data_IF_223357418116
#
_entry.id   IF_223357418116
#
_cell.length_a   1.000
_cell.length_b   1.000
_cell.length_c   1.000
_cell.angle_alpha   90.00
_cell.angle_beta   90.00
_cell.angle_gamma   90.00
#
_symmetry.space_group_name_H-M   'P 1'
#
loop_
_entity.id
_entity.type
_entity.pdbx_description
1 polymer ?
#
# COMPACT_ATOMS: atom_id res chain seq x y z
N UNK A 1 -12.10 9.57 7.14
CA UNK A 1 -11.20 10.05 6.09
C UNK A 1 -10.79 9.25 5.08
N UNK A 2 -10.12 8.37 5.66
CA UNK A 2 -9.89 7.15 4.41
C UNK A 2 -10.49 5.81 4.24
N UNK A 3 -11.83 5.76 5.16
CA UNK A 3 -13.15 4.91 3.71
C UNK A 3 -13.11 6.03 2.92
N UNK A 4 -13.70 7.63 2.88
CA UNK A 4 -14.20 8.18 1.82
C UNK A 4 -13.16 8.61 1.15
N UNK A 5 -12.05 8.72 1.12
CA UNK A 5 -10.29 8.36 0.07
C UNK A 5 -10.75 7.20 -0.77
N UNK A 6 -10.83 6.15 0.49
CA UNK A 6 -10.74 4.51 -0.46
C UNK A 6 -12.00 4.53 -1.97
N UNK A 7 -12.79 4.80 -1.19
CA UNK A 7 -14.50 4.65 -2.00
C UNK A 7 -14.09 5.76 -3.14
N UNK A 8 -13.62 6.96 -2.88
CA UNK A 8 -13.59 8.34 -4.12
C UNK A 8 -12.57 7.52 -5.22
N UNK A 9 -11.68 6.57 -4.57
CA UNK A 9 -10.28 5.94 -5.39
C UNK A 9 -11.23 4.55 -6.18
N UNK A 10 -11.58 3.73 -5.62
CA UNK A 10 -11.90 2.70 -6.31
C UNK A 10 -13.27 2.83 -7.59
N UNK A 11 -14.05 3.80 -6.91
CA UNK A 11 -14.97 4.94 -7.80
C UNK A 11 -14.65 5.16 -9.33
N UNK A 12 -13.52 5.66 -9.24
CA UNK A 12 -12.75 5.89 -10.49
C UNK A 12 -12.40 5.45 -11.28
N UNK A 13 -12.16 4.09 -10.60
CA UNK A 13 -11.11 2.71 -11.18
C UNK A 13 -12.10 2.21 -12.03
N UNK A 14 -13.45 2.57 -11.55
CA UNK A 14 -14.46 1.96 -12.45
C UNK A 14 -14.28 0.16 -12.20
N UNK A 15 -14.34 -0.68 -13.55
CA UNK A 15 -14.67 -2.30 -13.44
C UNK A 15 -13.03 -2.89 -12.93
N UNK A 16 -12.01 -2.09 -12.82
CA UNK A 16 -10.63 -2.76 -12.91
C UNK A 16 -10.49 -3.20 -11.54
N UNK A 17 -9.66 -4.34 -12.02
CA UNK A 17 -9.73 -5.25 -11.11
C UNK A 17 -8.30 -4.48 -9.76
N UNK A 18 -8.27 -4.51 -8.30
CA UNK A 18 -7.60 -3.97 -7.66
C UNK A 18 -7.59 -5.09 -6.24
N UNK A 19 -6.04 -4.59 -5.62
CA UNK A 19 -6.42 -5.31 -4.16
C UNK A 19 -6.30 -4.41 -3.48
N UNK A 20 -6.84 -4.28 -1.99
CA UNK A 20 -6.83 -3.26 -0.92
C UNK A 20 -5.92 -4.04 0.60
N UNK A 21 -5.04 -3.79 0.91
CA UNK A 21 -4.03 -4.56 2.18
C UNK A 21 -4.79 -3.68 3.17
N UNK A 22 -5.41 -4.43 4.12
CA UNK A 22 -5.72 -3.85 5.64
C UNK A 22 -4.76 -4.34 6.41
N UNK A 23 -4.20 -4.23 7.49
CA UNK A 23 -3.25 -4.42 8.95
C UNK A 23 -4.00 -5.53 9.64
N UNK A 24 -5.24 -5.79 9.82
CA UNK A 24 -5.81 -5.98 10.58
C UNK A 24 -7.07 -7.27 10.14
N UNK A 25 -7.35 -7.83 10.54
CA UNK A 25 -8.84 -9.26 9.79
C UNK A 25 -10.23 -8.19 10.05
N UNK A 26 -10.41 -7.75 11.27
CA UNK A 26 -11.41 -7.02 11.21
C UNK A 26 -11.33 -5.69 10.34
N UNK A 27 -10.83 -4.66 9.78
CA UNK A 27 -10.26 -3.86 8.85
C UNK A 27 -10.61 -4.42 7.68
N UNK A 28 -9.89 -5.55 7.54
CA UNK A 28 -10.72 -6.26 6.01
C UNK A 28 -11.86 -6.54 5.88
N UNK A 29 -12.35 -7.39 7.06
CA UNK A 29 -14.07 -7.24 7.03
C UNK A 29 -14.92 -6.00 6.97
N UNK A 30 -14.59 -5.06 7.77
CA UNK A 30 -15.39 -3.28 7.29
C UNK A 30 -14.92 -2.74 6.35
N UNK A 31 -13.98 -3.11 5.56
CA UNK A 31 -13.44 -2.81 4.48
C UNK A 31 -14.33 -3.27 3.51
N UNK A 32 -14.53 -4.07 3.38
CA UNK A 32 -15.01 -5.30 2.20
C UNK A 32 -16.66 -4.88 1.84
N UNK A 33 -17.07 -4.66 3.55
CA UNK A 33 -18.71 -4.76 3.02
C UNK A 33 -19.24 -3.33 2.83
N UNK A 34 -17.95 -2.19 3.35
CA UNK A 34 -17.92 -1.14 2.90
C UNK A 34 -18.17 -0.69 1.11
N UNK A 35 -17.77 -1.51 0.61
CA UNK A 35 -17.26 -1.59 -0.96
C UNK A 35 -18.57 -2.14 -0.96
N UNK A 36 -18.89 -3.42 -0.44
CA UNK A 36 -20.08 -4.43 -0.64
C UNK A 36 -21.15 -2.95 -0.78
N UNK A 37 -21.42 -2.69 0.14
CA UNK A 37 -22.75 -1.99 0.20
C UNK A 37 -23.08 -0.45 -0.82
N UNK A 38 -21.67 -0.82 -1.44
CA UNK A 38 -21.74 0.72 -2.63
C UNK A 38 -21.76 0.15 -4.06
N UNK A 39 -22.32 -1.55 -3.86
CA UNK A 39 -22.45 -2.24 -5.07
C UNK A 39 -21.26 -2.42 -6.46
N UNK A 40 -20.36 -2.61 -5.23
CA UNK A 40 -18.85 -3.11 -5.60
C UNK A 40 -18.46 -4.21 -5.55
N UNK A 41 -18.44 -5.32 -6.19
CA UNK A 41 -17.87 -6.62 -6.30
C UNK A 41 -16.82 -6.66 -5.84
N UNK A 42 -16.71 -6.68 -3.89
CA UNK A 42 -15.43 -6.95 -2.90
C UNK A 42 -15.72 -8.57 -2.46
N UNK A 43 -14.75 -8.48 -2.50
CA UNK A 43 -14.26 -10.59 -1.28
C UNK A 43 -13.02 -10.26 -0.23
N UNK A 44 -13.53 -10.33 1.32
CA UNK A 44 -12.36 -10.56 2.21
C UNK A 44 -11.40 -11.66 2.02
N UNK A 45 -10.22 -11.44 2.27
CA UNK A 45 -9.08 -12.79 2.45
C UNK A 45 -8.22 -12.17 3.06
N UNK A 46 -8.61 -13.19 4.70
CA UNK A 46 -7.45 -13.06 6.07
C UNK A 46 -7.57 -14.56 6.06
N UNK A 47 -6.55 -15.07 7.28
CA UNK A 47 -6.43 -16.33 7.56
C UNK A 47 -7.80 -16.77 8.66
N UNK A 48 -8.00 -16.14 9.61
CA UNK A 48 -9.68 -16.26 10.29
C UNK A 48 -10.76 -16.96 9.27
N UNK A 49 -10.70 -16.59 7.99
CA UNK A 49 -11.68 -17.06 7.47
C UNK A 49 -11.68 -18.79 6.50
N UNK A 50 -12.14 -19.52 6.83
CA UNK A 50 -12.55 -20.84 6.82
C UNK A 50 -11.63 -20.83 4.97
N UNK A 51 -11.38 -22.10 4.94
CA UNK A 51 -10.13 -22.72 3.83
C UNK A 51 -10.93 -22.47 2.94
N UNK A 52 -12.45 -23.12 2.76
CA UNK A 52 -13.14 -23.14 1.42
C UNK A 52 -13.28 -21.72 0.76
N UNK A 53 -13.95 -20.79 1.90
CA UNK A 53 -14.26 -19.49 1.84
C UNK A 53 -13.28 -18.44 1.02
N UNK A 54 -11.64 -18.55 1.56
CA UNK A 54 -10.52 -18.56 1.07
C UNK A 54 -10.26 -18.89 -0.03
N UNK A 55 -10.40 -20.26 -0.58
CA UNK A 55 -10.22 -20.38 -1.84
C UNK A 55 -11.49 -19.65 -2.70
N UNK A 56 -12.54 -19.86 -2.15
CA UNK A 56 -13.67 -19.59 -3.32
C UNK A 56 -13.46 -17.91 -3.30
N UNK A 57 -13.28 -17.00 -2.99
CA UNK A 57 -12.69 -15.65 -3.08
C UNK A 57 -11.56 -15.93 -3.77
N UNK A 58 -10.74 -16.52 -3.46
CA UNK A 58 -9.46 -16.21 -4.54
C UNK A 58 -9.42 -16.70 -6.32
N UNK A 59 -10.09 -17.75 -6.63
CA UNK A 59 -10.65 -17.97 -7.28
C UNK A 59 -11.93 -17.27 -7.83
N UNK A 60 -12.57 -16.43 -7.30
CA UNK A 60 -13.72 -15.25 -7.46
C UNK A 60 -13.01 -14.15 -8.36
N UNK A 61 -12.16 -14.05 -7.51
CA UNK A 61 -10.77 -12.54 -8.03
C UNK A 61 -10.12 -13.13 -8.99
N UNK A 62 -9.68 -14.73 -8.93
CA UNK A 62 -8.94 -14.72 -10.28
C UNK A 62 -9.26 -14.84 -11.68
N UNK A 63 -10.86 -15.05 -11.54
CA UNK A 63 -11.90 -15.39 -12.94
C UNK A 63 -12.81 -13.74 -13.14
N UNK A 64 -12.50 -13.05 -12.47
CA UNK A 64 -12.89 -11.30 -12.36
C UNK A 64 -14.55 -11.41 -12.18
N UNK A 65 -15.06 -12.26 -11.23
CA UNK A 65 -16.48 -12.33 -10.42
C UNK A 65 -16.06 -11.64 -9.20
N UNK A 66 -15.20 -11.44 -9.13
CA UNK A 66 -14.56 -10.06 -7.62
C UNK A 66 -14.04 -9.43 -8.73
N UNK A 67 -14.12 -7.67 -8.01
CA UNK A 67 -12.87 -7.00 -8.77
C UNK A 67 -12.21 -6.60 -7.70
N UNK A 68 -12.76 -6.40 -6.34
CA UNK A 68 -11.58 -6.06 -5.62
C UNK A 68 -11.60 -6.67 -3.89
N UNK A 69 -10.28 -7.56 -4.20
CA UNK A 69 -9.89 -8.41 -3.51
C UNK A 69 -9.63 -7.54 -1.84
N UNK A 70 -9.60 -7.54 -0.32
CA UNK A 70 -9.44 -6.93 0.74
C UNK A 70 -8.86 -8.10 1.31
N UNK A 71 -7.76 -7.29 1.72
CA UNK A 71 -6.79 -8.06 2.33
C UNK A 71 -5.82 -8.17 3.60
N UNK A 72 -5.12 -8.86 4.27
CA UNK A 72 -3.99 -8.73 4.91
C UNK A 72 -3.14 -9.15 4.05
N UNK A 73 -1.85 -9.17 4.75
CA UNK A 73 -0.81 -9.84 4.39
C UNK A 73 -0.40 -11.24 3.82
N UNK A 74 -1.67 -11.80 4.16
CA UNK A 74 -2.02 -13.47 4.76
C UNK A 74 -2.28 -13.73 2.56
N UNK A 75 -2.79 -12.98 1.97
CA UNK A 75 -2.98 -12.93 0.83
C UNK A 75 -2.30 -12.74 -0.57
N UNK A 76 -1.80 -13.28 -1.34
CA UNK A 76 -0.69 -13.15 -1.75
C UNK A 76 0.48 -14.23 -2.41
N UNK A 77 0.95 -14.85 -1.83
CA UNK A 77 1.99 -16.17 -2.33
C UNK A 77 0.76 -16.85 -3.05
N UNK A 78 1.70 -17.00 -3.97
CA UNK A 78 1.01 -18.04 -5.26
C UNK A 78 -0.38 -17.24 -6.04
N UNK A 79 -0.35 -15.79 -5.65
CA UNK A 79 -1.83 -15.64 -6.66
C UNK A 79 -0.57 -14.44 -8.09
N UNK A 80 -1.07 -15.19 -8.94
CA UNK A 80 -0.48 -14.90 -10.55
C UNK A 80 -1.92 -13.50 -11.15
N UNK A 81 -2.24 -12.68 -11.41
CA UNK A 81 -3.38 -11.83 -11.55
C UNK A 81 -2.73 -10.66 -12.81
N UNK A 82 -2.70 -10.75 -13.54
CA UNK A 82 -1.91 -9.58 -14.30
C UNK A 82 -2.67 -8.68 -14.40
N UNK A 83 -3.92 -8.96 -14.58
CA UNK A 83 -4.66 -7.13 -15.08
C UNK A 83 -5.14 -6.74 -13.68
N UNK A 84 -4.28 -6.58 -12.37
CA UNK A 84 -4.65 -5.68 -11.67
C UNK A 84 -4.47 -4.63 -11.81
N UNK A 85 -4.90 -3.65 -11.47
CA UNK A 85 -4.73 -1.87 -12.22
C UNK A 85 -4.70 -1.47 -10.97
N UNK A 86 -4.84 -1.76 -9.69
CA UNK A 86 -4.36 -0.62 -8.39
C UNK A 86 -4.01 -1.60 -7.55
N UNK A 87 -3.03 -1.39 -6.58
CA UNK A 87 -2.86 -2.15 -5.34
C UNK A 87 -3.05 -0.72 -4.25
N UNK A 88 -3.66 -0.50 -3.20
CA UNK A 88 -4.03 -0.07 -2.42
C UNK A 88 -3.85 -0.59 -0.78
N UNK A 89 -2.64 0.24 -0.56
CA UNK A 89 -2.71 -0.33 1.25
C UNK A 89 -3.27 0.96 2.02
N UNK A 90 -4.28 0.79 2.30
CA UNK A 90 -5.33 1.42 3.39
C UNK A 90 -4.51 1.62 4.88
N UNK A 91 -3.63 0.59 5.25
CA UNK A 91 -2.72 1.19 6.25
C UNK A 91 -0.61 1.12 5.84
N UNK A 92 -0.21 1.75 6.29
CA UNK A 92 1.08 1.68 5.91
C UNK A 92 1.74 0.04 6.37
N UNK A 93 2.22 -0.54 5.58
CA UNK A 93 2.99 -1.71 6.16
C UNK A 93 4.32 -1.65 7.02
N UNK A 94 4.96 -2.90 7.58
CA UNK A 94 5.58 -2.65 8.56
C UNK A 94 6.51 -2.51 8.17
N UNK A 95 7.06 -2.82 6.70
CA UNK A 95 8.79 -2.25 6.27
C UNK A 95 8.39 -2.34 4.59
N UNK A 96 9.58 -1.87 4.01
CA UNK A 96 9.64 -1.59 2.55
C UNK A 96 9.31 -3.33 2.04
N UNK A 97 10.10 -3.44 1.82
CA UNK A 97 9.80 -5.38 1.39
C UNK A 97 8.46 -5.98 1.55
N UNK A 98 7.70 -6.03 2.48
CA UNK A 98 6.44 -5.84 2.23
C UNK A 98 5.85 -5.19 1.58
N UNK A 99 5.99 -3.87 1.59
CA UNK A 99 5.13 -2.48 0.73
C UNK A 99 5.33 -3.55 -0.76
N UNK A 100 7.07 -3.04 -0.90
CA UNK A 100 7.18 -3.73 -2.61
C UNK A 100 6.67 -4.85 -2.94
N UNK A 101 6.87 -6.12 -2.22
CA UNK A 101 6.29 -6.91 -2.79
C UNK A 101 4.90 -7.21 -3.35
N UNK A 102 3.71 -6.48 -2.23
CA UNK A 102 2.62 -6.26 -2.24
C UNK A 102 2.11 -5.36 -3.33
N UNK A 103 2.79 -4.37 -3.30
CA UNK A 103 2.44 -3.13 -4.66
C UNK A 103 3.29 -3.51 -6.18
N UNK A 104 3.76 -4.92 -6.00
CA UNK A 104 4.62 -5.04 -7.11
C UNK A 104 3.58 -6.23 -7.72
N UNK A 105 2.12 -6.30 -7.11
CA UNK A 105 1.06 -7.34 -7.86
C UNK A 105 0.62 -6.55 -9.17
N UNK A 106 0.32 -5.38 -9.18
CA UNK A 106 0.22 -4.29 -9.78
C UNK A 106 0.23 -4.07 -11.47
N UNK A 107 -0.23 -4.68 -12.38
CA UNK A 107 0.33 -4.42 -13.84
C UNK A 107 1.54 -5.15 -14.16
N UNK A 108 0.94 -6.52 -13.77
CA UNK A 108 1.92 -7.64 -13.89
C UNK A 108 1.92 -7.96 -15.35
N UNK A 109 0.88 -7.50 -16.40
CA UNK A 109 0.81 -7.74 -17.83
C UNK A 109 1.94 -6.39 -18.30
N UNK A 110 2.33 -5.82 -18.05
CA UNK A 110 3.36 -4.34 -18.15
C UNK A 110 2.32 -3.67 -18.45
N UNK A 111 0.94 -2.86 -18.11
CA UNK A 111 0.08 -2.36 -18.51
C UNK A 111 -0.09 -0.58 -17.60
N UNK A 112 -0.01 -0.20 -17.59
CA UNK A 112 0.11 0.86 -17.09
C UNK A 112 -1.27 0.52 -15.24
N UNK A 113 -0.58 0.78 -14.34
CA UNK A 113 -1.57 0.75 -12.71
C UNK A 113 -0.78 1.61 -11.22
N UNK A 114 -1.47 1.38 -10.42
CA UNK A 114 -0.96 2.34 -9.81
C UNK A 114 -0.95 1.57 -8.19
N UNK A 115 -0.04 2.25 -7.41
CA UNK A 115 -0.03 2.02 -6.13
C UNK A 115 -0.08 3.02 -5.33
N UNK A 116 -1.60 2.61 -4.35
CA UNK A 116 -1.47 3.88 -3.33
C UNK A 116 -1.35 3.90 -1.67
N UNK A 117 -0.67 4.48 -1.39
CA UNK A 117 -0.44 3.87 0.16
C UNK A 117 -1.26 5.36 1.27
N UNK A 118 -2.38 4.75 1.83
CA UNK A 118 -3.01 5.42 2.65
C UNK A 118 -2.38 6.24 4.13
N UNK A 119 -1.33 6.65 4.13
CA UNK A 119 -0.38 7.01 5.25
C UNK A 119 -1.28 7.21 6.00
N UNK A 120 -1.00 7.17 7.82
CA UNK A 120 -1.59 7.78 8.89
C UNK A 120 -0.48 7.71 9.61
N UNK A 121 0.07 8.60 11.08
CA UNK A 121 0.91 8.64 12.15
C UNK A 121 0.30 7.43 12.85
N UNK A 122 -1.17 7.35 13.09
CA UNK A 122 -1.55 5.93 13.89
C UNK A 122 -1.00 4.90 13.04
N UNK A 123 -0.54 4.27 12.31
CA UNK A 123 0.00 3.27 11.41
C UNK A 123 0.98 2.93 12.50
N UNK A 124 2.01 4.41 12.53
CA UNK A 124 3.43 3.71 13.32
C UNK A 124 3.30 3.26 14.60
N UNK A 125 2.08 3.67 15.02
CA UNK A 125 2.08 3.59 16.65
C UNK A 125 1.42 2.06 16.67
N UNK A 126 0.89 1.34 15.91
CA UNK A 126 -0.03 0.29 15.74
C UNK A 126 1.03 -0.66 15.66
N UNK A 127 1.93 -0.52 14.48
CA UNK A 127 3.42 -0.98 14.27
C UNK A 127 4.21 -1.68 15.23
N UNK A 128 4.15 -0.55 16.52
CA UNK A 128 5.32 -0.35 17.30
C UNK A 128 4.69 -1.18 18.19
N UNK A 129 3.48 -0.88 18.79
CA UNK A 129 2.05 -1.51 19.41
C UNK A 129 2.62 -3.43 19.33
N UNK A 130 2.72 -3.65 18.18
CA UNK A 130 2.78 -4.90 17.76
C UNK A 130 4.50 -5.53 17.82
N UNK A 131 5.42 -4.46 17.87
CA UNK A 131 6.65 -4.94 17.96
C UNK A 131 7.23 -5.54 19.08
N UNK A 132 6.60 -4.22 20.11
CA UNK A 132 6.71 -4.09 21.76
C UNK A 132 5.91 -5.92 22.62
N UNK A 133 4.94 -6.08 21.59
CA UNK A 133 4.08 -7.71 21.81
C UNK A 133 5.12 -8.48 21.85
N UNK A 134 5.92 -8.57 20.47
CA UNK A 134 6.46 -9.80 20.35
C UNK A 134 7.66 -9.36 20.88
N UNK A 135 8.00 -8.97 21.33
CA UNK A 135 9.00 -8.85 22.29
C UNK A 135 8.73 -9.05 23.68
N UNK A 136 7.34 -9.15 24.04
CA UNK A 136 6.68 -9.51 26.06
C UNK A 136 6.33 -10.87 25.36
N UNK A 137 5.77 -11.39 24.00
CA UNK A 137 5.51 -12.76 24.33
C UNK A 137 6.27 -14.06 24.78
N UNK A 138 6.17 -14.94 25.30
CA UNK A 138 6.63 -16.09 26.30
C UNK A 138 6.71 -17.41 24.82
N UNK A 139 7.67 -17.03 23.52
CA UNK A 139 7.83 -17.89 22.38
C UNK A 139 9.15 -18.53 22.47
N UNK A 140 9.61 -18.87 23.78
CA UNK A 140 11.08 -19.14 24.05
C UNK A 140 11.98 -19.63 23.20
N UNK A 141 12.05 -17.65 22.86
CA UNK A 141 13.10 -17.53 22.36
C UNK A 141 14.16 -16.60 23.77
N UNK A 142 15.51 -16.12 23.51
CA UNK A 142 16.27 -15.84 24.55
C UNK A 142 16.04 -14.53 24.60
N UNK A 143 16.01 -13.36 25.37
CA UNK A 143 15.88 -12.25 25.50
C UNK A 143 16.58 -11.65 24.30
N UNK A 144 18.53 -11.50 24.01
CA UNK A 144 18.80 -10.86 22.96
C UNK A 144 18.56 -11.02 21.76
N UNK A 145 18.13 -12.51 22.02
CA UNK A 145 17.58 -12.97 20.40
C UNK A 145 16.08 -11.83 19.59
N UNK A 146 15.30 -11.65 21.02
CA UNK A 146 14.06 -10.80 21.26
C UNK A 146 14.44 -9.22 20.42
N UNK A 147 15.14 -8.76 21.40
CA UNK A 147 15.77 -7.46 21.64
C UNK A 147 16.35 -7.01 20.13
N UNK A 148 17.16 -8.02 19.48
CA UNK A 148 18.17 -7.62 18.15
C UNK A 148 17.07 -7.59 17.14
N UNK A 149 15.67 -8.83 17.26
CA UNK A 149 14.68 -8.79 16.39
C UNK A 149 14.05 -7.28 16.70
N UNK A 150 13.90 -6.97 17.23
CA UNK A 150 12.91 -6.17 17.77
C UNK A 150 13.39 -4.79 17.18
N UNK A 151 15.07 -4.40 17.46
CA UNK A 151 15.94 -3.16 16.98
C UNK A 151 15.54 -3.45 15.50
N UNK A 152 15.86 -4.46 14.83
CA UNK A 152 15.27 -4.12 13.19
C UNK A 152 14.13 -3.96 12.94
N UNK A 153 13.62 -4.27 13.33
CA UNK A 153 12.24 -4.34 13.26
C UNK A 153 11.58 -2.63 13.07
N UNK A 154 12.03 -1.94 14.46
CA UNK A 154 11.92 -0.71 14.82
C UNK A 154 13.03 0.00 13.21
N UNK A 155 13.84 -0.58 12.97
CA UNK A 155 15.05 -0.27 11.64
C UNK A 155 14.61 0.26 10.75
N UNK A 156 13.76 -0.80 10.31
CA UNK A 156 12.88 -1.20 8.83
C UNK A 156 11.64 -0.40 9.03
N UNK A 157 10.42 -0.04 9.94
CA UNK A 157 9.88 0.95 10.37
C UNK A 157 10.33 2.07 10.29
N UNK A 158 11.07 2.97 10.56
CA UNK A 158 11.97 4.11 10.32
C UNK A 158 12.18 4.06 8.93
N UNK A 159 12.23 3.52 8.26
CA UNK A 159 12.80 3.54 6.57
C UNK A 159 11.41 3.82 6.25
N UNK A 160 10.37 2.68 5.93
CA UNK A 160 8.91 2.79 5.61
C UNK A 160 8.55 4.02 6.20
N UNK A 161 8.25 4.55 7.38
CA UNK A 161 8.04 5.71 7.74
C UNK A 161 8.64 7.00 6.81
N UNK A 162 10.28 6.93 6.54
CA UNK A 162 10.52 8.08 6.01
C UNK A 162 10.39 8.04 4.65
N UNK A 163 9.92 6.94 3.93
CA UNK A 163 9.44 6.93 2.11
C UNK A 163 7.96 7.27 2.75
N UNK A 164 7.04 7.16 3.69
CA UNK A 164 5.78 7.41 3.36
C UNK A 164 5.39 8.76 3.66
N UNK A 165 6.48 9.59 3.89
CA UNK A 165 6.70 10.75 4.60
C UNK A 165 7.96 12.17 3.79
N UNK A 166 8.24 11.28 2.75
CA UNK A 166 9.16 11.84 1.89
C UNK A 166 8.28 12.85 0.82
N UNK A 167 9.38 13.70 0.60
CA UNK A 167 8.62 14.58 -0.73
C UNK A 167 9.64 14.80 -1.38
N UNK A 168 11.05 13.74 -1.80
CA UNK A 168 11.85 13.01 -2.43
C UNK A 168 11.45 12.45 -3.43
N UNK A 169 12.27 11.75 -4.83
CA UNK A 169 11.28 10.63 -5.81
C UNK A 169 11.22 9.59 -4.59
N UNK A 170 9.84 8.58 -5.00
CA UNK A 170 9.76 7.16 -4.17
C UNK A 170 10.17 6.48 -4.47
N UNK A 171 10.52 6.64 -6.35
CA UNK A 171 11.14 5.44 -6.84
C UNK A 171 12.56 5.55 -6.52
N UNK A 172 13.46 6.60 -6.43
CA UNK A 172 14.55 7.01 -6.32
C UNK A 172 15.32 5.92 -4.68
N UNK A 173 13.90 6.53 -4.14
CA UNK A 173 14.25 5.87 -2.26
C UNK A 173 13.78 4.50 -2.23
N UNK A 174 13.43 4.06 -3.01
CA UNK A 174 12.79 2.34 -2.83
C UNK A 174 14.40 2.03 -4.19
N UNK A 175 14.70 2.13 -4.75
CA UNK A 175 15.87 1.52 -5.54
C UNK A 175 16.85 1.43 -4.72
N UNK A 176 16.93 2.74 -3.99
CA UNK A 176 18.66 2.58 -3.07
C UNK A 176 18.58 2.22 -1.92
N UNK A 177 16.91 2.00 -0.88
CA UNK A 177 16.68 1.03 -0.32
C UNK A 177 17.21 -0.05 -0.40
N UNK A 178 16.95 -0.82 -1.65
CA UNK A 178 17.81 -2.47 -2.22
C UNK A 178 18.64 -2.25 -2.64
N UNK A 179 19.92 -0.65 -2.50
CA UNK A 179 21.31 -1.08 -3.08
C UNK A 179 21.09 -1.24 -4.73
N UNK A 180 20.32 -0.27 -5.15
CA UNK A 180 20.38 -0.27 -6.81
C UNK A 180 20.23 1.32 -7.07
N UNK A 181 20.99 1.60 -8.12
CA UNK A 181 21.33 3.39 -8.34
C UNK A 181 20.08 3.44 -9.13
N UNK A 182 19.39 4.55 -8.88
CA UNK A 182 18.35 5.20 -9.37
C UNK A 182 18.81 6.72 -9.81
N UNK A 183 17.64 7.40 -10.95
CA UNK A 183 17.55 8.83 -11.69
C UNK A 183 17.18 9.81 -10.28
N UNK A 184 17.59 10.55 -10.30
CA UNK A 184 17.34 11.56 -8.98
C UNK A 184 15.91 11.48 -9.17
N UNK A 185 14.95 11.97 -10.03
CA UNK A 185 13.66 11.98 -10.83
C UNK A 185 13.25 10.99 -11.41
N UNK A 186 12.00 10.04 -11.16
CA UNK A 186 11.52 8.96 -11.92
C UNK A 186 10.44 9.70 -12.93
N UNK A 187 9.87 10.64 -12.87
CA UNK A 187 8.86 11.26 -13.47
C UNK A 187 7.22 11.26 -13.27
N UNK A 188 7.13 10.06 -12.46
CA UNK A 188 6.17 9.49 -12.44
C UNK A 188 5.04 9.27 -11.15
N UNK A 189 6.23 9.15 -9.79
CA UNK A 189 5.52 9.18 -8.49
C UNK A 189 5.14 10.73 -8.28
N UNK A 190 4.23 10.61 -7.05
CA UNK A 190 3.43 11.54 -6.51
C UNK A 190 3.90 12.54 -6.15
N UNK A 191 5.48 12.38 -5.95
CA UNK A 191 6.48 13.42 -5.26
C UNK A 191 7.25 14.48 -6.42
N UNK A 192 7.25 13.22 -7.94
CA UNK A 192 8.12 14.21 -8.84
C UNK A 192 7.05 14.53 -9.64
N UNK A 193 5.53 14.28 -9.87
CA UNK A 193 4.33 14.81 -10.64
C UNK A 193 4.22 16.36 -10.11
N UNK A 194 3.98 16.26 -8.28
CA UNK A 194 3.55 17.02 -7.78
C UNK A 194 4.57 18.50 -7.58
N UNK A 195 6.24 18.28 -7.88
CA UNK A 195 7.15 19.27 -7.86
C UNK A 195 6.93 19.54 -9.23
N UNK A 196 6.56 19.04 -10.38
CA UNK A 196 6.56 19.33 -11.62
C UNK A 196 5.57 20.46 -11.68
N UNK A 197 4.04 20.24 -11.71
CA UNK A 197 2.71 21.24 -11.52
C UNK A 197 3.07 22.22 -10.39
N UNK A 198 3.67 22.07 -9.44
CA UNK A 198 4.16 23.58 -8.95
C UNK A 198 5.13 24.43 -9.27
N UNK A 199 6.05 23.95 -10.15
CA UNK A 199 7.22 24.33 -10.96
C UNK A 199 6.36 25.54 -12.09
N UNK A 200 5.25 24.89 -12.96
CA UNK A 200 4.75 25.13 -14.15
C UNK A 200 3.61 26.52 -13.52
N UNK A 201 3.12 26.10 -12.24
CA UNK A 201 2.24 27.02 -11.74
C UNK A 201 2.98 28.40 -11.43
N UNK A 202 4.45 28.01 -10.94
CA UNK A 202 5.30 29.30 -10.43
C UNK A 202 5.02 30.21 -12.03
N UNK A 203 5.81 29.08 -12.80
CA UNK A 203 6.13 30.28 -14.29
C UNK A 203 5.22 30.89 -14.71
N UNK A 204 3.80 30.31 -15.00
CA UNK A 204 2.57 31.29 -14.95
C UNK A 204 2.43 32.25 -14.48
N UNK A 205 2.65 32.04 -13.03
CA UNK A 205 2.16 33.26 -12.52
C UNK A 205 3.27 34.46 -12.53
N UNK A 206 4.68 33.89 -12.77
CA UNK A 206 5.64 34.98 -13.21
C UNK A 206 5.34 35.67 -14.72
N UNK A 207 4.58 34.86 -15.47
CA UNK A 207 4.12 35.12 -17.15
C UNK A 207 3.21 36.40 -16.93
N UNK A 208 2.29 35.82 -15.87
CA UNK A 208 1.43 36.73 -16.32
C UNK A 208 1.45 37.79 -15.33
N UNK A 209 2.47 38.34 -14.14
CA UNK A 209 3.07 39.16 -13.89
C UNK A 209 3.28 39.93 -14.95
N UNK A 210 4.56 39.43 -15.35
CA UNK A 210 5.32 40.65 -16.49
C UNK A 210 4.10 41.01 -17.32
N UNK A 211 3.31 39.97 -17.89
CA UNK A 211 2.36 40.98 -18.71
C UNK A 211 1.63 41.99 -18.42
N UNK A 212 1.20 42.25 -16.79
CA UNK A 212 0.64 43.11 -16.47
C UNK A 212 1.34 44.34 -15.90
N UNK A 213 2.70 44.54 -16.18
CA UNK A 213 3.57 45.24 -16.04
C UNK A 213 3.95 46.54 -17.21
#
# INVERSE_FOLDING_TARGET
>A
EKPRVLLDYVLREGDHAGIVYCSTTKQVDETARLLQSRGIRAAAYHAKLDAEVRRKNQDDFLYDRVQIMVATNAFGMGIDKPNVRFVIHYNMPKDLESYYQEAGRAGRDGLPSRCILLYSGTDVRTIRFFIDKEMEADNGLPADVKAEAARKAEERLKYMTFYSTTQKCLRRFMLNYFGEAAPEKCGNCSCCLFAEQNAQEVEQRAAAAKQRA
#
